data_IF_710608415660
#
_entry.id   IF_710608415660
#
_cell.length_a   1.000
_cell.length_b   1.000
_cell.length_c   1.000
_cell.angle_alpha   90.00
_cell.angle_beta   90.00
_cell.angle_gamma   90.00
#
_symmetry.space_group_name_H-M   'P 1'
#
loop_
_entity.id
_entity.type
_entity.pdbx_description
1 polymer ?
#
# COMPACT_ATOMS: atom_id res chain seq x y z
N UNK A 1 -20.78 -8.63 -1.37
CA UNK A 1 -19.42 -9.14 -1.76
C UNK A 1 -19.13 -10.44 -1.40
N UNK A 2 -18.95 -11.09 -1.94
CA UNK A 2 -18.73 -12.87 -1.72
C UNK A 2 -17.26 -12.49 -0.76
N UNK A 3 -16.83 -12.59 0.45
CA UNK A 3 -15.60 -12.72 1.02
C UNK A 3 -15.22 -13.98 0.96
N UNK A 4 -14.45 -14.49 -0.36
CA UNK A 4 -13.36 -15.84 -0.26
C UNK A 4 -12.11 -14.84 -0.13
N UNK A 5 -11.41 -16.28 -0.14
CA UNK A 5 -10.08 -16.46 0.34
C UNK A 5 -9.61 -15.73 -0.23
N UNK A 6 -8.46 -14.60 0.23
CA UNK A 6 -7.84 -13.89 -0.78
C UNK A 6 -6.37 -14.45 -0.42
N UNK A 7 -6.38 -16.21 -1.34
CA UNK A 7 -4.97 -16.60 -1.19
C UNK A 7 -3.87 -16.13 -2.29
N UNK A 8 -2.76 -16.97 -1.89
CA UNK A 8 -1.47 -16.51 -2.51
C UNK A 8 -1.07 -17.62 -3.32
N UNK A 9 -0.90 -18.02 -4.73
CA UNK A 9 -0.64 -18.97 -5.03
C UNK A 9 0.83 -19.62 -5.44
N UNK A 10 0.86 -20.97 -4.47
CA UNK A 10 2.34 -21.52 -4.60
C UNK A 10 2.52 -22.62 -5.39
N UNK A 11 3.90 -23.07 -5.97
CA UNK A 11 4.33 -23.90 -6.55
C UNK A 11 5.54 -24.41 -5.77
N UNK A 12 5.73 -25.76 -6.19
CA UNK A 12 6.96 -26.86 -5.77
C UNK A 12 7.54 -26.68 -6.65
N UNK A 13 8.85 -25.96 -6.43
CA UNK A 13 10.20 -25.74 -7.50
C UNK A 13 10.94 -27.06 -7.28
N UNK A 14 10.39 -28.05 -7.97
CA UNK A 14 11.23 -29.77 -8.20
C UNK A 14 10.83 -29.95 -9.32
N UNK A 15 12.09 -30.90 -10.30
CA UNK A 15 12.40 -31.88 -10.75
C UNK A 15 11.75 -33.00 -9.69
N UNK A 16 10.94 -34.16 -9.66
CA UNK A 16 10.33 -35.33 -9.45
C UNK A 16 11.38 -36.37 -8.84
N UNK A 17 12.74 -35.64 -8.46
CA UNK A 17 14.00 -36.81 -8.48
C UNK A 17 14.88 -36.91 -7.03
N UNK A 18 14.68 -35.56 -6.37
CA UNK A 18 15.31 -35.42 -4.75
C UNK A 18 14.97 -35.47 -4.03
N UNK A 19 15.63 -36.43 -2.93
CA UNK A 19 15.53 -36.56 -1.59
C UNK A 19 15.48 -35.60 -0.80
N UNK A 20 14.99 -34.42 -1.17
CA UNK A 20 15.44 -33.30 -0.27
C UNK A 20 13.53 -32.48 -0.03
N UNK A 21 13.46 -31.79 0.97
CA UNK A 21 11.85 -31.27 0.86
C UNK A 21 11.63 -30.43 -0.37
N UNK A 22 11.07 -30.54 -1.35
CA UNK A 22 10.99 -29.33 -2.46
C UNK A 22 10.50 -27.72 -1.97
N UNK A 23 11.40 -26.51 -2.66
CA UNK A 23 11.24 -25.34 -2.11
C UNK A 23 9.69 -25.01 -2.73
N UNK A 24 8.60 -24.76 -1.48
CA UNK A 24 7.80 -24.07 -2.05
C UNK A 24 7.83 -22.22 -2.27
N UNK A 25 7.33 -21.94 -3.59
CA UNK A 25 7.52 -20.55 -3.80
C UNK A 25 6.54 -20.09 -4.53
N UNK A 26 6.55 -19.09 -4.64
CA UNK A 26 5.47 -17.80 -4.70
C UNK A 26 5.20 -17.98 -6.23
N UNK A 27 4.09 -18.22 -6.77
CA UNK A 27 4.55 -18.20 -8.07
C UNK A 27 4.19 -16.56 -8.69
N UNK A 28 5.05 -16.12 -9.60
CA UNK A 28 5.19 -14.87 -9.73
C UNK A 28 4.89 -14.83 -11.56
N UNK A 29 4.91 -15.58 -11.70
CA UNK A 29 5.09 -15.51 -13.65
C UNK A 29 3.49 -15.55 -14.02
N UNK A 30 3.16 -15.02 -15.64
CA UNK A 30 1.63 -15.12 -15.94
C UNK A 30 0.82 -14.70 -15.31
N UNK A 31 -0.75 -15.27 -15.55
CA UNK A 31 -1.83 -14.91 -14.67
C UNK A 31 -2.11 -14.86 -13.44
N UNK A 32 -1.60 -16.11 -12.52
CA UNK A 32 -1.14 -16.02 -11.38
C UNK A 32 -0.30 -15.42 -10.56
N UNK A 33 0.93 -15.26 -10.96
CA UNK A 33 2.02 -14.15 -10.70
C UNK A 33 1.32 -12.08 -10.89
N UNK A 34 0.21 -11.95 -11.77
CA UNK A 34 -0.11 -11.25 -11.75
C UNK A 34 -1.42 -10.92 -10.38
N UNK A 35 -2.22 -12.30 -10.17
CA UNK A 35 -3.09 -12.44 -9.08
C UNK A 35 -2.22 -12.36 -7.55
N UNK A 36 -0.93 -12.61 -7.66
CA UNK A 36 -0.12 -12.83 -6.65
C UNK A 36 0.16 -11.19 -6.21
N UNK A 37 0.60 -10.24 -7.13
CA UNK A 37 0.95 -9.07 -6.59
C UNK A 37 0.00 -8.10 -6.54
N UNK A 38 -1.47 -8.57 -7.33
CA UNK A 38 -2.60 -7.51 -7.06
C UNK A 38 -2.63 -7.98 -5.71
N UNK A 39 -2.88 -9.33 -5.05
CA UNK A 39 -3.11 -9.64 -3.51
C UNK A 39 -2.04 -8.75 -2.59
N UNK A 40 -1.07 -8.75 -2.76
CA UNK A 40 0.03 -8.34 -2.21
C UNK A 40 0.21 -6.49 -1.68
N UNK A 41 -0.52 -6.06 -2.53
CA UNK A 41 -0.61 -4.35 -3.15
C UNK A 41 -1.81 -4.18 -1.97
N UNK A 42 -2.83 -5.07 -2.19
CA UNK A 42 -4.06 -4.99 -1.40
C UNK A 42 -3.79 -5.38 0.45
N UNK A 43 -3.16 -6.41 0.52
CA UNK A 43 -2.10 -6.22 2.04
C UNK A 43 -1.35 -5.30 2.07
N UNK A 44 -0.87 -5.07 1.50
CA UNK A 44 0.22 -3.79 2.11
C UNK A 44 -0.70 -2.29 2.17
N UNK A 45 -1.44 -2.30 1.52
CA UNK A 45 -2.69 -1.56 1.47
C UNK A 45 -3.56 -1.28 3.06
N UNK A 46 -3.92 -2.18 3.27
CA UNK A 46 -4.45 -3.01 4.49
C UNK A 46 -3.77 -2.74 5.75
N UNK A 47 -2.86 -2.94 5.78
CA UNK A 47 -1.97 -2.74 6.93
C UNK A 47 -1.10 -1.36 7.26
N UNK A 48 -1.33 -0.81 6.30
CA UNK A 48 -1.04 0.60 6.18
C UNK A 48 -2.17 1.40 6.27
N UNK A 49 -3.11 1.40 6.32
CA UNK A 49 -4.24 2.02 6.00
C UNK A 49 -4.90 2.61 7.47
N UNK A 50 -4.66 2.42 8.88
CA UNK A 50 -4.98 2.45 10.16
C UNK A 50 -4.58 3.72 10.40
N UNK A 51 -3.29 3.74 10.43
CA UNK A 51 -2.57 5.11 10.75
C UNK A 51 -3.07 6.36 9.98
N UNK A 52 -3.62 5.93 8.63
CA UNK A 52 -3.70 7.10 7.71
C UNK A 52 -5.19 7.66 8.01
N UNK A 53 -6.16 6.53 8.23
CA UNK A 53 -7.35 6.91 8.97
C UNK A 53 -7.21 7.30 10.39
N UNK A 54 -6.14 7.38 11.33
CA UNK A 54 -6.49 7.90 12.13
C UNK A 54 -5.84 9.40 12.61
N UNK A 55 -5.21 9.81 11.42
CA UNK A 55 -4.45 11.13 10.71
C UNK A 55 -5.42 11.68 10.28
N UNK A 56 -6.20 11.43 9.01
CA UNK A 56 -7.42 11.78 8.51
C UNK A 56 -8.50 13.00 9.46
N UNK A 57 -9.07 12.46 10.41
CA UNK A 57 -9.85 12.67 10.97
C UNK A 57 -9.29 14.54 11.52
N UNK A 58 -8.24 14.72 12.30
CA UNK A 58 -7.38 15.48 13.05
C UNK A 58 -7.01 16.73 11.98
N UNK A 59 -6.25 16.23 11.15
CA UNK A 59 -5.65 16.93 9.92
C UNK A 59 -6.95 18.02 9.13
N UNK A 60 -7.87 16.52 8.37
CA UNK A 60 -8.90 17.36 7.90
C UNK A 60 -9.88 18.38 8.14
N UNK A 61 -9.96 18.52 10.08
CA UNK A 61 -10.50 19.09 10.66
C UNK A 61 -9.50 20.75 10.81
N UNK A 62 -8.45 20.63 10.78
CA UNK A 62 -7.52 21.52 10.78
C UNK A 62 -7.39 22.30 9.47
N UNK A 63 -6.95 21.39 8.54
CA UNK A 63 -6.67 21.68 7.37
C UNK A 63 -7.00 21.28 5.78
N UNK A 64 -8.44 21.58 5.99
CA UNK A 64 -9.27 21.06 4.96
C UNK A 64 -9.40 20.83 3.21
N UNK A 65 -8.82 22.62 3.28
CA UNK A 65 -8.12 22.46 2.12
C UNK A 65 -6.80 21.79 1.48
N UNK A 66 -5.89 21.54 2.34
CA UNK A 66 -4.88 21.06 1.82
C UNK A 66 -4.67 19.58 2.19
N UNK A 67 -5.75 18.90 3.19
CA UNK A 67 -5.76 17.45 3.32
C UNK A 67 -6.32 16.91 1.70
N UNK A 68 -7.63 17.46 1.23
CA UNK A 68 -8.28 17.60 0.40
C UNK A 68 -7.72 17.39 -0.98
N UNK A 69 -6.50 18.11 -0.81
CA UNK A 69 -5.60 18.21 -1.96
C UNK A 69 -4.41 16.76 -2.50
N UNK A 70 -4.02 16.61 -0.98
CA UNK A 70 -2.81 15.72 -0.35
C UNK A 70 -3.75 14.30 -0.55
N UNK A 71 -5.23 14.27 -0.24
CA UNK A 71 -5.97 12.59 0.13
C UNK A 71 -5.97 12.29 -2.01
N UNK A 72 -6.58 13.35 -2.65
CA UNK A 72 -6.75 13.36 -4.31
C UNK A 72 -5.50 12.78 -4.42
N UNK A 73 -4.08 13.36 -4.67
CA UNK A 73 -2.92 12.74 -4.48
C UNK A 73 -2.58 11.47 -4.25
N UNK A 74 -2.86 10.78 -2.92
CA UNK A 74 -2.88 9.60 -2.39
C UNK A 74 -3.55 8.53 -3.39
N UNK A 75 -4.94 9.35 -3.17
CA UNK A 75 -5.50 7.81 -4.41
C UNK A 75 -4.75 7.50 -6.17
N UNK A 76 -4.65 8.86 -6.52
CA UNK A 76 -3.88 8.32 -7.32
C UNK A 76 -2.60 7.61 -7.64
N UNK A 77 -2.16 8.40 -6.06
CA UNK A 77 -0.55 6.99 -6.04
C UNK A 77 -1.17 5.65 -5.59
N UNK A 78 -1.95 5.65 -4.87
CA UNK A 78 -2.80 3.94 -4.61
C UNK A 78 -2.85 3.34 -5.85
N UNK A 79 -4.02 3.85 -7.20
CA UNK A 79 -4.49 3.32 -8.42
C UNK A 79 -3.30 2.56 -9.01
N UNK A 80 -2.33 3.99 -9.30
CA UNK A 80 -0.44 3.56 -9.85
C UNK A 80 -0.08 2.55 -9.21
N UNK A 81 0.43 2.46 -7.82
CA UNK A 81 0.69 1.46 -6.99
C UNK A 81 0.09 0.25 -7.39
N UNK A 82 -1.00 -0.21 -7.44
CA UNK A 82 -1.62 -1.29 -7.71
C UNK A 82 -1.84 -2.21 -8.75
N UNK A 83 -2.13 -1.21 -9.98
CA UNK A 83 -2.35 -1.01 -11.28
C UNK A 83 -0.78 -2.00 -12.29
N UNK A 84 -0.03 -0.40 -11.11
CA UNK A 84 1.89 -0.27 -11.85
C UNK A 84 2.11 -2.31 -11.46
N UNK A 85 2.05 -2.40 -10.18
CA UNK A 85 2.74 -4.12 -9.49
C UNK A 85 2.15 -4.86 -9.89
N UNK A 86 0.49 -5.23 -10.42
CA UNK A 86 -0.23 -6.29 -11.53
C UNK A 86 0.60 -6.46 -12.16
N UNK A 87 0.35 -5.67 -13.35
CA UNK A 87 0.38 -5.09 -14.75
C UNK A 87 2.14 -5.63 -14.63
N UNK A 88 3.31 -4.37 -14.32
CA UNK A 88 4.37 -4.60 -15.20
C UNK A 88 5.54 -4.95 -13.97
N UNK A 89 4.63 -5.78 -13.04
CA UNK A 89 5.55 -7.01 -11.93
C UNK A 89 6.82 -5.56 -11.37
N UNK A 90 7.81 -6.15 -10.51
CA UNK A 90 8.23 -5.36 -9.49
C UNK A 90 9.37 -4.41 -9.84
N UNK A 91 9.02 -2.88 -9.14
CA UNK A 91 9.72 -1.57 -9.95
C UNK A 91 8.37 -0.93 -10.41
N UNK A 92 7.52 -1.81 -11.09
CA UNK A 92 6.47 -1.13 -11.86
C UNK A 92 5.49 -0.19 -10.86
N UNK A 93 5.00 -0.38 -9.33
CA UNK A 93 4.56 0.27 -8.69
C UNK A 93 5.16 1.24 -8.02
N UNK A 94 6.74 2.10 -8.65
CA UNK A 94 7.58 2.67 -7.75
C UNK A 94 7.09 4.03 -7.65
N UNK A 95 6.71 4.17 -8.97
CA UNK A 95 6.18 5.73 -8.71
C UNK A 95 5.09 5.98 -8.03
N UNK A 96 3.90 5.02 -8.01
CA UNK A 96 2.79 4.94 -7.27
C UNK A 96 2.90 5.21 -5.69
N UNK A 97 3.94 4.23 -5.42
CA UNK A 97 4.31 4.42 -4.15
C UNK A 97 4.60 5.73 -3.31
N UNK A 98 5.56 6.15 -4.54
CA UNK A 98 6.35 7.71 -4.12
C UNK A 98 5.03 8.40 -3.94
N UNK A 99 4.11 8.53 -4.90
CA UNK A 99 3.32 9.61 -4.25
C UNK A 99 2.26 9.20 -3.37
N UNK A 100 2.15 7.90 -3.19
CA UNK A 100 1.05 7.52 -1.99
C UNK A 100 1.93 7.88 -0.22
N UNK A 101 3.35 7.64 -0.23
CA UNK A 101 4.11 7.57 0.90
C UNK A 101 4.59 9.15 1.02
N UNK A 102 4.35 9.82 0.08
CA UNK A 102 4.69 11.45 0.08
C UNK A 102 3.03 12.01 0.95
N UNK A 103 1.97 11.77 0.07
CA UNK A 103 1.00 11.96 0.84
C UNK A 103 0.82 11.51 2.39
N UNK A 104 0.76 10.56 2.85
CA UNK A 104 1.01 9.88 3.79
C UNK A 104 1.50 10.89 4.76
N UNK A 105 3.09 11.05 4.62
CA UNK A 105 4.16 11.71 5.57
C UNK A 105 3.31 13.24 5.64
N UNK A 106 3.07 13.74 4.67
CA UNK A 106 2.03 15.06 4.49
C UNK A 106 1.25 14.94 5.74
N UNK A 107 0.39 14.10 5.25
CA UNK A 107 -0.91 14.28 6.23
C UNK A 107 -0.64 14.07 8.02
N UNK A 108 0.62 13.10 8.08
CA UNK A 108 0.83 13.15 9.60
C UNK A 108 1.67 14.17 9.66
N UNK A 109 2.68 14.76 9.38
CA UNK A 109 2.95 15.99 9.44
C UNK A 109 2.15 17.57 9.76
N UNK A 110 0.84 17.11 9.37
CA UNK A 110 -0.33 18.21 9.96
C UNK A 110 -0.96 18.17 10.86
N UNK A 111 -0.91 16.73 11.16
CA UNK A 111 -1.28 16.11 12.53
C UNK A 111 -0.46 16.63 13.65
N UNK A 112 0.92 16.07 13.11
CA UNK A 112 1.63 17.04 13.95
C UNK A 112 2.60 18.32 14.22
N UNK A 113 2.36 18.90 13.26
CA UNK A 113 1.78 20.37 13.37
C UNK A 113 0.81 21.03 14.42
N UNK A 114 -0.27 20.16 13.90
CA UNK A 114 -1.70 20.55 14.99
C UNK A 114 -1.42 20.59 16.31
N UNK A 115 -0.65 19.83 16.51
CA UNK A 115 -0.50 18.69 18.04
C UNK A 115 0.53 20.02 18.79
N UNK A 116 1.31 20.33 17.71
CA UNK A 116 2.17 20.64 18.46
C UNK A 116 1.69 22.45 18.49
N UNK A 117 1.53 22.93 18.12
CA UNK A 117 0.48 24.44 18.26
C UNK A 117 -0.71 24.27 19.34
N UNK A 118 -1.36 23.00 19.48
CA UNK A 118 -2.17 22.99 20.50
C UNK A 118 -1.50 23.11 21.82
N UNK A 119 -0.05 22.24 22.04
CA UNK A 119 0.45 22.60 23.57
C UNK A 119 1.44 23.56 23.38
N UNK A 120 1.50 24.52 22.61
CA UNK A 120 1.93 26.17 22.54
C UNK A 120 3.44 25.81 21.82
N UNK A 121 3.96 24.95 21.43
CA UNK A 121 4.89 25.37 20.83
C UNK A 121 4.44 26.32 19.78
N UNK A 122 6.18 26.84 19.18
CA UNK A 122 6.02 27.88 18.13
C UNK A 122 6.46 27.20 16.74
N UNK A 123 5.38 26.98 16.20
CA UNK A 123 5.21 26.33 14.85
C UNK A 123 4.56 27.03 13.58
#
# INVERSE_FOLDING_TARGET
GNIRANLYLFKVNVEESKNALPPVILEDEGTAGMYNRANRSLHHYVENMPGLLLCFVPAGFCFPFPVLVVTAIFCVGRVLHQTGYTNKGYGGHGLGFALSLTSTVIIEGLVLLAGLKAVGVPV
#
